data_IF_704320011727
#
_entry.id   IF_704320011727
#
_cell.length_a   1.000
_cell.length_b   1.000
_cell.length_c   1.000
_cell.angle_alpha   90.00
_cell.angle_beta   90.00
_cell.angle_gamma   90.00
#
_symmetry.space_group_name_H-M   'P 1'
#
loop_
_entity.id
_entity.type
_entity.pdbx_description
1 polymer ?
#
# COMPACT_ATOMS: atom_id res chain seq x y z
N UNK A 1 -11.25 34.30 -42.27
CA UNK A 1 -11.79 34.93 -41.23
C UNK A 1 -12.18 33.76 -40.29
N UNK A 2 -10.86 32.74 -40.10
CA UNK A 2 -10.83 31.26 -40.02
C UNK A 2 -10.87 31.36 -38.17
N UNK A 3 -11.89 30.82 -37.70
CA UNK A 3 -11.71 30.96 -36.06
C UNK A 3 -10.96 29.70 -35.26
N UNK A 4 -10.61 30.62 -34.29
CA UNK A 4 -9.56 29.88 -33.52
C UNK A 4 -9.64 28.29 -33.13
N UNK A 5 -8.46 27.81 -33.70
CA UNK A 5 -8.45 26.48 -33.01
C UNK A 5 -8.01 26.28 -31.65
N UNK A 6 -8.79 26.88 -30.91
CA UNK A 6 -7.90 26.78 -29.59
C UNK A 6 -8.93 26.29 -28.28
N UNK A 7 -10.04 25.72 -28.66
CA UNK A 7 -10.69 25.26 -26.91
C UNK A 7 -10.69 24.03 -27.16
N UNK A 8 -10.20 22.93 -26.15
CA UNK A 8 -10.88 21.71 -25.36
C UNK A 8 -10.52 19.78 -26.15
N UNK A 9 -10.21 20.07 -27.53
CA UNK A 9 -10.13 18.23 -27.73
C UNK A 9 -9.53 17.58 -26.59
N UNK A 10 -8.89 18.06 -25.69
CA UNK A 10 -8.07 17.11 -25.06
C UNK A 10 -8.89 17.57 -23.52
N UNK A 11 -10.05 16.68 -23.78
CA UNK A 11 -11.11 16.31 -22.45
C UNK A 11 -10.03 15.34 -21.82
N UNK A 12 -9.05 15.74 -21.03
CA UNK A 12 -8.18 15.26 -20.12
C UNK A 12 -9.32 14.59 -19.58
N UNK A 13 -9.77 13.08 -19.50
CA UNK A 13 -10.44 12.67 -18.95
C UNK A 13 -9.54 11.91 -17.09
N UNK A 14 -9.90 12.64 -16.27
CA UNK A 14 -8.84 13.13 -14.71
C UNK A 14 -9.01 11.60 -14.82
N UNK A 15 -7.43 11.37 -14.28
CA UNK A 15 -7.22 9.86 -14.14
C UNK A 15 -8.55 9.39 -12.79
N UNK A 16 -8.81 8.44 -12.83
CA UNK A 16 -9.45 7.64 -11.31
C UNK A 16 -9.18 7.98 -10.29
N UNK A 17 -7.44 7.38 -10.35
CA UNK A 17 -6.53 7.11 -9.18
C UNK A 17 -6.71 7.95 -8.21
N UNK A 18 -6.72 9.89 -8.34
CA UNK A 18 -6.64 10.43 -7.05
C UNK A 18 -7.50 10.50 -6.33
N UNK A 19 -9.13 9.88 -6.45
CA UNK A 19 -10.03 9.59 -5.78
C UNK A 19 -9.85 8.10 -4.60
N UNK A 20 -9.00 7.45 -5.03
CA UNK A 20 -8.91 6.10 -4.44
C UNK A 20 -7.60 6.26 -3.89
N UNK A 21 -6.12 7.21 -4.33
CA UNK A 21 -5.15 7.82 -3.09
C UNK A 21 -6.24 8.43 -2.15
N UNK A 22 -7.29 9.02 -2.06
CA UNK A 22 -7.85 10.05 -1.04
C UNK A 22 -8.40 9.34 -0.11
N UNK A 23 -9.31 8.27 -0.83
CA UNK A 23 -10.39 7.14 0.00
C UNK A 23 -9.30 6.08 0.51
N UNK A 24 -7.86 5.93 0.12
CA UNK A 24 -6.94 4.83 0.72
C UNK A 24 -6.93 5.28 1.88
N UNK A 25 -6.21 7.08 1.72
CA UNK A 25 -5.61 7.63 2.73
C UNK A 25 -6.60 8.05 3.68
N UNK A 26 -7.66 8.02 3.94
CA UNK A 26 -8.53 8.19 4.84
C UNK A 26 -9.54 7.40 5.42
N UNK A 27 -9.38 5.85 4.92
CA UNK A 27 -9.57 4.60 5.02
C UNK A 27 -8.79 4.04 6.20
N UNK A 28 -6.94 4.50 5.61
CA UNK A 28 -6.22 3.79 6.49
C UNK A 28 -6.40 4.45 7.70
N UNK A 29 -6.06 5.82 7.65
CA UNK A 29 -6.06 6.83 8.64
C UNK A 29 -7.22 6.24 9.78
N UNK A 30 -8.65 6.19 9.11
CA UNK A 30 -9.61 5.68 10.62
C UNK A 30 -9.44 3.99 10.68
N UNK A 31 -8.94 3.29 9.97
CA UNK A 31 -8.13 2.41 10.16
C UNK A 31 -7.28 2.51 11.20
N UNK A 32 -6.33 2.62 11.32
CA UNK A 32 -5.33 2.66 12.34
C UNK A 32 -5.65 3.82 13.48
N UNK A 33 -6.01 4.72 13.53
CA UNK A 33 -7.00 5.49 14.75
C UNK A 33 -8.04 4.80 15.84
N UNK A 34 -8.58 4.13 14.94
CA UNK A 34 -9.87 3.39 15.41
C UNK A 34 -9.03 1.69 15.70
N UNK A 35 -8.12 1.66 15.06
CA UNK A 35 -7.55 0.14 15.71
C UNK A 35 -8.09 -0.87 14.83
N UNK A 36 -8.92 -0.71 13.79
CA UNK A 36 -9.62 -1.38 12.89
C UNK A 36 -8.84 -2.02 11.85
N UNK A 37 -8.27 -3.59 12.11
CA UNK A 37 -6.79 -4.07 11.20
C UNK A 37 -7.03 -4.25 9.97
N UNK A 38 -8.66 -4.53 9.40
CA UNK A 38 -8.92 -5.30 7.93
C UNK A 38 -9.23 -3.63 7.03
N UNK A 39 -9.71 -2.47 7.55
CA UNK A 39 -10.32 -1.10 7.02
C UNK A 39 -8.71 -0.35 7.28
N UNK A 40 -7.72 -0.50 7.77
CA UNK A 40 -6.24 0.07 7.67
C UNK A 40 -5.02 -1.15 7.27
N UNK A 41 -5.24 -2.30 6.50
CA UNK A 41 -4.97 -2.64 5.72
C UNK A 41 -5.67 -2.31 4.43
N UNK A 42 -7.01 -2.29 4.18
CA UNK A 42 -7.65 -2.38 2.87
C UNK A 42 -7.43 -1.15 2.36
N UNK A 43 -7.45 -0.10 3.15
CA UNK A 43 -6.90 1.94 2.82
C UNK A 43 -5.53 1.84 2.24
N UNK A 44 -4.33 1.05 2.70
CA UNK A 44 -3.14 0.94 2.93
C UNK A 44 -2.96 0.51 1.44
N UNK A 45 -3.37 -0.62 1.19
CA UNK A 45 -3.59 -1.37 0.19
C UNK A 45 -3.98 -0.48 -1.33
N UNK A 46 -5.47 0.15 -0.92
CA UNK A 46 -5.70 0.82 -1.90
C UNK A 46 -4.63 2.03 -2.35
N UNK A 47 -4.54 2.72 -1.28
CA UNK A 47 -3.58 3.59 -1.36
C UNK A 47 -2.41 3.64 -2.38
N UNK A 48 -1.42 2.48 -1.67
CA UNK A 48 -0.29 1.85 -2.46
C UNK A 48 -0.50 1.55 -4.17
N UNK A 49 -1.62 0.86 -4.35
CA UNK A 49 -2.17 0.34 -6.08
C UNK A 49 -2.15 1.25 -6.13
N UNK A 50 -3.25 2.66 -5.88
CA UNK A 50 -4.09 3.84 -6.90
C UNK A 50 -2.04 4.73 -7.15
N UNK A 51 -1.23 4.47 -6.01
CA UNK A 51 0.16 5.16 -6.69
C UNK A 51 0.98 4.31 -7.67
N UNK A 52 0.67 3.07 -7.21
CA UNK A 52 1.20 2.22 -8.33
C UNK A 52 0.80 2.52 -10.17
N UNK A 53 -0.87 2.78 -9.75
CA UNK A 53 -1.76 3.35 -10.77
C UNK A 53 -1.60 4.15 -11.87
N UNK A 54 -1.22 5.49 -11.03
CA UNK A 54 -0.55 6.73 -11.63
C UNK A 54 0.14 6.74 -12.32
N UNK A 55 1.18 6.25 -11.63
CA UNK A 55 3.13 5.81 -12.14
C UNK A 55 2.86 4.96 -13.73
N UNK A 56 2.27 3.91 -13.73
CA UNK A 56 1.69 3.34 -14.85
C UNK A 56 1.43 4.59 -15.86
N UNK A 57 -0.40 5.14 -15.58
CA UNK A 57 -0.75 5.98 -16.46
C UNK A 57 0.21 6.95 -16.87
N UNK A 58 0.78 7.41 -16.17
CA UNK A 58 1.85 8.42 -16.59
C UNK A 58 2.94 8.09 -17.42
N UNK A 59 3.07 6.71 -18.05
CA UNK A 59 4.38 6.10 -18.61
C UNK A 59 5.45 6.35 -18.04
N UNK A 60 5.70 6.04 -16.90
CA UNK A 60 6.77 5.91 -16.12
C UNK A 60 7.35 4.70 -16.37
N UNK A 61 6.67 3.70 -16.12
CA UNK A 61 6.79 2.44 -16.08
C UNK A 61 5.88 1.40 -16.57
N UNK A 62 6.42 0.27 -17.68
CA UNK A 62 5.62 -0.36 -18.43
C UNK A 62 4.72 -1.45 -17.30
N UNK A 63 4.93 -1.56 -16.56
CA UNK A 63 4.85 -2.94 -15.00
C UNK A 63 4.16 -1.99 -13.81
N UNK A 64 3.26 -2.30 -12.95
CA UNK A 64 2.96 -1.45 -12.02
C UNK A 64 3.30 -2.15 -10.79
N UNK A 65 3.79 -3.63 -10.53
CA UNK A 65 4.53 -4.46 -9.79
C UNK A 65 5.65 -4.21 -9.04
N UNK A 66 5.95 -3.69 -9.92
CA UNK A 66 7.55 -2.89 -9.89
C UNK A 66 7.08 -2.36 -8.62
N UNK A 67 6.79 -0.79 -8.39
CA UNK A 67 6.62 0.34 -7.67
C UNK A 67 5.76 -0.16 -6.12
N UNK A 68 4.91 -1.17 -7.03
CA UNK A 68 3.58 -1.63 -5.81
C UNK A 68 4.44 -2.36 -5.06
N UNK A 69 5.56 -3.26 -5.44
CA UNK A 69 6.41 -4.18 -4.36
C UNK A 69 6.93 -2.93 -3.19
N UNK A 70 8.03 -2.02 -4.23
CA UNK A 70 9.03 -0.94 -3.58
C UNK A 70 7.93 -0.17 -2.91
N UNK A 71 6.55 -0.12 -2.85
CA UNK A 71 5.48 0.84 -1.56
C UNK A 71 5.38 0.01 -0.58
N UNK A 72 5.65 -1.63 -0.96
CA UNK A 72 5.29 -2.11 0.08
C UNK A 72 6.26 -2.78 0.75
N UNK A 73 7.45 -2.80 0.62
CA UNK A 73 8.93 -2.75 1.24
C UNK A 73 9.05 -2.08 1.78
N UNK A 74 8.63 -0.45 1.94
CA UNK A 74 8.49 0.77 2.84
C UNK A 74 7.47 0.63 3.67
N UNK A 75 6.94 0.09 3.59
CA UNK A 75 5.15 0.18 4.66
C UNK A 75 5.81 -1.12 5.54
N UNK A 76 6.67 -2.32 4.74
CA UNK A 76 6.78 -3.14 6.15
C UNK A 76 8.69 -2.58 6.55
N UNK A 77 9.17 -1.55 6.67
CA UNK A 77 9.92 -1.08 7.18
C UNK A 77 9.28 -0.21 8.18
N UNK A 78 8.57 0.69 7.80
CA UNK A 78 7.86 1.59 8.38
C UNK A 78 6.84 0.87 9.43
N UNK A 79 6.27 0.17 9.02
CA UNK A 79 5.39 -1.19 10.52
C UNK A 79 6.58 -1.48 11.39
N UNK A 80 7.48 -1.88 11.09
CA UNK A 80 8.88 -2.44 11.78
C UNK A 80 9.64 -1.40 12.62
N UNK A 81 9.72 -0.45 12.21
CA UNK A 81 9.68 1.06 13.39
C UNK A 81 8.97 1.01 14.09
N UNK A 82 7.81 1.41 14.16
CA UNK A 82 6.66 1.63 14.84
C UNK A 82 6.43 0.57 15.81
N UNK A 83 6.93 -0.89 15.68
CA UNK A 83 6.84 -2.32 16.66
C UNK A 83 7.98 -1.84 17.31
N UNK A 84 8.98 -1.79 17.19
CA UNK A 84 10.37 -1.64 17.79
C UNK A 84 10.66 -0.31 18.66
N UNK A 85 10.22 0.65 17.96
CA UNK A 85 10.17 1.89 18.96
C UNK A 85 9.38 1.67 20.44
N UNK A 86 7.85 0.75 20.51
CA UNK A 86 7.32 0.72 21.60
C UNK A 86 8.28 -0.92 22.58
N UNK A 87 9.07 -1.11 21.83
CA UNK A 87 9.46 -2.63 22.77
C UNK A 87 11.02 -2.36 22.88
N UNK A 88 11.55 -3.15 24.09
CA UNK A 88 13.09 -2.80 24.55
C UNK A 88 14.37 -3.34 23.81
N UNK A 89 14.90 -3.17 23.48
CA UNK A 89 16.07 -3.97 22.35
C UNK A 89 17.04 -5.23 23.02
N UNK A 90 15.90 -6.18 22.87
CA UNK A 90 15.41 -7.57 23.07
C UNK A 90 15.20 -8.39 22.44
N UNK A 91 15.73 -9.31 21.93
CA UNK A 91 14.86 -10.72 20.67
C UNK A 91 13.98 -10.64 21.00
N UNK A 92 13.69 -11.38 22.91
CA UNK A 92 12.76 -11.95 23.53
C UNK A 92 11.98 -11.41 24.05
N UNK A 93 11.60 -9.69 23.83
CA UNK A 93 11.34 -9.05 24.61
C UNK A 93 9.78 -8.33 22.62
N UNK A 94 10.60 -8.67 21.82
CA UNK A 94 10.21 -8.58 20.76
C UNK A 94 9.13 -9.56 20.16
N UNK A 95 9.72 -11.09 20.34
CA UNK A 95 8.66 -12.30 20.20
C UNK A 95 7.49 -12.26 21.05
N UNK A 96 7.85 -11.89 22.21
CA UNK A 96 6.41 -11.63 23.43
C UNK A 96 5.47 -10.62 23.02
N UNK A 97 6.37 -9.55 22.50
CA UNK A 97 5.51 -8.47 22.49
C UNK A 97 4.43 -8.48 20.43
N UNK A 98 5.77 -9.11 19.84
CA UNK A 98 4.44 -9.97 19.09
C UNK A 98 3.29 -10.91 19.06
N UNK A 99 3.59 -12.05 19.90
CA UNK A 99 2.93 -13.22 19.95
C UNK A 99 1.70 -12.26 20.98
N UNK A 100 1.92 -11.71 22.28
CA UNK A 100 0.83 -10.74 22.79
C UNK A 100 -0.20 -9.74 21.89
N UNK A 101 0.54 -8.82 20.69
CA UNK A 101 -0.32 -7.88 20.01
C UNK A 101 -1.27 -8.71 19.55
N UNK A 102 -1.43 -9.65 19.21
CA UNK A 102 -2.21 -10.61 18.72
C UNK A 102 -3.49 -11.38 19.53
N UNK A 103 -2.92 -10.88 20.43
CA UNK A 103 -4.10 -11.42 21.51
C UNK A 103 -5.33 -10.30 21.83
N UNK A 104 -6.46 -10.26 22.06
CA UNK A 104 -7.42 -9.17 22.38
C UNK A 104 -7.16 -8.04 23.35
N UNK A 105 -6.20 -8.23 24.05
CA UNK A 105 -5.42 -7.18 25.14
C UNK A 105 -4.16 -6.98 24.71
N UNK A 106 -3.56 -7.13 23.14
CA UNK A 106 -2.34 -6.30 23.00
C UNK A 106 -2.45 -4.98 22.91
N UNK A 107 -1.26 -4.11 23.45
CA UNK A 107 -1.03 -2.99 23.39
C UNK A 107 -1.02 -2.20 22.06
N UNK A 108 -2.33 -1.14 21.86
CA UNK A 108 -3.17 -0.82 20.52
C UNK A 108 -2.20 0.02 19.72
N UNK A 109 -0.58 0.57 20.08
CA UNK A 109 0.48 1.16 19.67
C UNK A 109 1.12 -0.33 18.42
N UNK A 110 1.29 -0.75 18.91
CA UNK A 110 1.89 -2.39 18.64
C UNK A 110 0.93 -2.73 17.38
N UNK A 111 -0.11 -3.22 17.74
CA UNK A 111 -1.29 -3.36 16.87
C UNK A 111 -1.52 -2.32 15.39
N UNK A 112 -1.33 -1.30 15.87
CA UNK A 112 -1.36 -0.21 14.81
C UNK A 112 0.25 -0.45 13.72
N UNK A 113 1.19 -0.76 14.58
CA UNK A 113 2.33 -0.92 13.39
C UNK A 113 1.87 -2.42 12.62
N UNK A 114 1.23 -3.18 13.13
CA UNK A 114 1.23 -4.84 12.91
C UNK A 114 0.52 -4.51 11.72
N UNK A 115 -0.50 -3.56 11.46
CA UNK A 115 -1.71 -3.27 10.52
C UNK A 115 -0.75 -2.53 9.31
N UNK A 116 0.07 -1.98 9.59
CA UNK A 116 1.06 -1.09 8.62
C UNK A 116 2.09 -2.18 8.10
N UNK A 117 2.92 -3.42 8.64
CA UNK A 117 3.46 -4.49 8.05
C UNK A 117 2.66 -5.28 7.58
N UNK A 118 2.00 -5.30 8.16
CA UNK A 118 0.93 -6.44 7.08
C UNK A 118 0.65 -5.83 5.60
N UNK A 119 0.23 -4.93 5.68
CA UNK A 119 -0.45 -4.38 4.68
C UNK A 119 0.84 -4.19 3.21
N UNK A 120 2.12 -3.78 4.22
CA UNK A 120 3.52 -3.73 3.21
C UNK A 120 3.52 -5.34 2.55
N UNK A 121 3.81 -6.50 3.67
CA UNK A 121 3.56 -8.01 3.24
C UNK A 121 2.85 -8.43 2.29
N UNK A 122 1.58 -8.15 2.37
CA UNK A 122 0.31 -8.05 1.22
C UNK A 122 0.83 -7.43 0.14
N UNK A 123 0.98 -6.37 -0.46
CA UNK A 123 1.39 -5.93 -0.99
C UNK A 123 2.61 -6.49 -2.13
N UNK A 124 3.89 -6.78 -1.13
CA UNK A 124 4.74 -7.55 -1.47
C UNK A 124 4.28 -9.04 -2.30
N UNK A 125 3.79 -9.70 -1.35
CA UNK A 125 3.30 -10.57 -1.67
C UNK A 125 2.51 -10.71 -2.98
N UNK A 126 1.64 -9.96 -3.12
CA UNK A 126 1.09 -9.08 -4.18
C UNK A 126 2.00 -9.15 -6.00
N UNK A 127 3.19 -8.19 -5.73
CA UNK A 127 4.39 -7.62 -6.41
C UNK A 127 4.60 -9.21 -6.64
N UNK A 128 5.32 -9.87 -6.05
CA UNK A 128 5.96 -10.84 -6.58
C UNK A 128 4.81 -11.60 -7.12
N UNK A 129 3.74 -12.11 -6.77
CA UNK A 129 2.76 -13.00 -7.74
C UNK A 129 2.48 -12.38 -9.07
N UNK A 130 2.31 -10.99 -8.95
CA UNK A 130 1.58 -10.52 -10.13
C UNK A 130 3.07 -10.30 -11.53
N UNK A 131 4.17 -10.56 -10.89
CA UNK A 131 6.02 -10.52 -11.95
C UNK A 131 5.81 -11.98 -12.37
N UNK A 132 5.39 -13.10 -11.38
CA UNK A 132 5.29 -14.30 -11.99
C UNK A 132 4.09 -14.54 -12.59
N UNK A 133 2.82 -13.98 -12.85
CA UNK A 133 1.84 -14.12 -13.83
C UNK A 133 1.94 -13.76 -14.78
N UNK A 134 2.50 -12.58 -15.08
CA UNK A 134 3.41 -11.52 -15.93
C UNK A 134 4.78 -12.82 -17.04
N UNK A 135 4.61 -13.34 -16.73
CA UNK A 135 6.20 -14.15 -17.12
C UNK A 135 5.44 -15.46 -18.11
N UNK A 136 4.11 -15.80 -17.30
CA UNK A 136 3.73 -17.15 -18.19
C UNK A 136 2.84 -16.97 -19.24
N UNK A 137 2.64 -15.45 -19.89
CA UNK A 137 1.85 -14.92 -20.76
C UNK A 137 3.08 -15.25 -21.91
N UNK A 138 4.27 -15.06 -21.59
CA UNK A 138 5.09 -14.86 -23.13
C UNK A 138 5.36 -16.37 -23.38
N UNK A 139 5.24 -17.77 -22.62
CA UNK A 139 5.74 -18.66 -23.04
C UNK A 139 4.77 -19.32 -23.50
N UNK A 140 3.36 -19.07 -23.46
CA UNK A 140 2.11 -19.71 -24.01
C UNK A 140 1.41 -18.74 -25.16
N UNK A 141 2.44 -17.75 -25.90
CA UNK A 141 2.21 -17.08 -27.27
C UNK A 141 2.63 -17.57 -28.36
#
# INVERSE_FOLDING_TARGET
MDEQPGVSDEYRLSSPWPLFVALGLTLSEVGIVLNLLPISVGGLLLFVGSVSGIVQDAGYIDRPWGVLGGLGAVLVVLGAILVVTQVSPSVDALLDTLGSAMAADGNANVQRGLSVAMAGLIALLGSVAGRATGRRSIEAA
#
